data_IF_405398129684
#
_entry.id   IF_405398129684
#
_cell.length_a   1.000
_cell.length_b   1.000
_cell.length_c   1.000
_cell.angle_alpha   90.00
_cell.angle_beta   90.00
_cell.angle_gamma   90.00
#
_symmetry.space_group_name_H-M   'P 1'
#
loop_
_entity.id
_entity.type
_entity.pdbx_description
1 polymer ?
#
# COMPACT_ATOMS: atom_id res chain seq x y z
N UNK A 1 -5.41 43.63 -15.91
CA UNK A 1 -5.85 42.45 -14.78
C UNK A 1 -4.69 42.10 -14.59
N UNK A 2 -4.25 41.84 -12.87
CA UNK A 2 -3.53 40.83 -12.65
C UNK A 2 -4.33 39.46 -12.29
N UNK A 3 -3.70 38.63 -13.19
CA UNK A 3 -4.28 37.07 -13.23
C UNK A 3 -3.25 36.62 -12.07
N UNK A 4 -4.35 36.53 -10.96
CA UNK A 4 -3.40 35.71 -9.72
C UNK A 4 -3.12 34.38 -10.46
N UNK A 5 -1.62 34.40 -10.59
CA UNK A 5 -1.28 32.85 -11.06
C UNK A 5 -2.01 31.85 -10.25
N UNK A 6 -2.24 31.03 -10.80
CA UNK A 6 -2.44 29.30 -9.93
C UNK A 6 -1.65 28.98 -8.48
N UNK A 7 -2.22 29.49 -7.34
CA UNK A 7 -0.95 29.19 -6.21
C UNK A 7 -0.91 27.97 -6.07
N UNK A 8 0.23 27.88 -6.39
CA UNK A 8 0.98 26.57 -6.07
C UNK A 8 1.29 26.40 -4.56
N UNK A 9 1.23 24.46 -4.78
CA UNK A 9 1.34 24.41 -2.58
C UNK A 9 3.01 24.01 -2.62
N UNK A 10 3.22 24.28 -1.21
CA UNK A 10 4.59 24.03 -1.04
C UNK A 10 4.67 22.67 -0.23
N UNK A 11 5.01 21.75 -0.37
CA UNK A 11 4.96 20.40 0.92
C UNK A 11 6.43 20.14 1.07
N UNK A 12 7.51 19.79 1.96
CA UNK A 12 8.67 19.79 2.35
C UNK A 12 9.69 20.73 1.68
N UNK A 13 10.27 20.32 1.04
CA UNK A 13 10.88 20.81 0.02
C UNK A 13 10.66 20.68 -2.04
N UNK A 14 9.06 20.43 -1.96
CA UNK A 14 8.29 20.40 -3.41
C UNK A 14 7.74 21.30 -3.64
N UNK A 15 6.99 21.33 -4.88
CA UNK A 15 6.11 22.53 -5.24
C UNK A 15 5.19 21.27 -5.82
N UNK A 16 3.84 21.53 -5.71
CA UNK A 16 2.87 21.11 -6.56
C UNK A 16 1.72 21.98 -7.17
N UNK A 17 1.30 21.73 -8.47
CA UNK A 17 0.57 23.01 -9.03
C UNK A 17 -1.08 22.58 -8.52
N UNK A 18 -2.04 23.74 -8.60
CA UNK A 18 -3.38 23.68 -8.32
C UNK A 18 -3.40 22.55 -8.97
N UNK A 19 -4.44 21.52 -8.15
CA UNK A 19 -5.23 20.30 -8.71
C UNK A 19 -4.35 19.25 -8.65
N UNK A 20 -2.55 19.04 -8.60
CA UNK A 20 -2.24 18.01 -8.67
C UNK A 20 -2.08 17.42 -7.26
N UNK A 21 -2.14 16.34 -7.38
CA UNK A 21 -2.40 15.33 -6.17
C UNK A 21 -0.83 14.11 -6.05
N UNK A 22 -0.62 13.96 -4.78
CA UNK A 22 0.90 13.43 -4.31
C UNK A 22 0.35 12.46 -3.57
N UNK A 23 1.49 11.68 -2.96
CA UNK A 23 1.53 10.62 -1.88
C UNK A 23 2.64 11.25 -1.57
N UNK A 24 2.71 12.33 -0.09
CA UNK A 24 3.98 12.90 0.76
C UNK A 24 4.92 11.83 0.79
N UNK A 25 6.59 12.20 1.26
CA UNK A 25 7.15 11.54 1.72
C UNK A 25 7.72 12.53 2.87
N UNK A 26 7.78 11.63 4.11
CA UNK A 26 8.06 12.06 5.07
C UNK A 26 9.77 11.01 5.91
N UNK A 27 10.82 11.89 5.61
CA UNK A 27 11.94 11.77 6.23
C UNK A 27 11.62 11.35 7.77
N UNK A 28 12.00 10.04 8.71
CA UNK A 28 13.03 9.02 7.78
C UNK A 28 11.76 8.17 6.61
N UNK A 29 10.36 8.26 7.06
CA UNK A 29 9.54 6.95 7.54
C UNK A 29 9.44 6.76 5.56
N UNK A 30 9.75 8.01 4.47
CA UNK A 30 9.54 7.51 3.07
C UNK A 30 8.41 7.90 2.99
N UNK A 31 8.03 7.43 1.55
CA UNK A 31 6.43 7.81 0.76
C UNK A 31 5.64 7.11 1.52
N UNK A 32 4.11 7.69 1.78
CA UNK A 32 3.23 7.66 2.63
C UNK A 32 1.69 7.05 1.94
N UNK A 33 2.03 5.55 1.03
CA UNK A 33 1.11 5.45 0.10
C UNK A 33 -0.57 5.14 0.40
N UNK A 34 -0.74 5.38 1.96
CA UNK A 34 -2.01 5.60 2.36
C UNK A 34 -2.65 7.09 2.53
N UNK A 35 -1.51 7.36 2.03
CA UNK A 35 -1.90 9.49 2.58
C UNK A 35 -1.97 10.30 1.02
N UNK A 36 -3.20 10.48 0.46
CA UNK A 36 -3.12 11.32 -0.78
C UNK A 36 -3.48 12.65 -0.55
N UNK A 37 -2.79 13.49 -0.78
CA UNK A 37 -2.80 14.90 -0.41
C UNK A 37 -3.19 15.61 -1.93
N UNK A 38 -3.09 17.25 -2.43
CA UNK A 38 -3.58 17.65 -3.39
C UNK A 38 -3.80 19.13 -2.94
N UNK A 39 -3.21 19.96 -4.23
CA UNK A 39 -3.67 21.39 -4.25
C UNK A 39 -4.73 21.92 -4.36
N UNK A 40 -4.89 22.93 -3.66
CA UNK A 40 -6.68 23.53 -3.74
C UNK A 40 -6.26 25.15 -3.86
N UNK A 41 -5.90 25.56 -4.72
CA UNK A 41 -5.55 27.54 -5.16
C UNK A 41 -4.21 27.65 -3.68
N UNK A 42 -3.52 26.91 -3.43
CA UNK A 42 -2.14 27.15 -2.88
C UNK A 42 -2.35 26.32 -1.61
N UNK A 43 -3.40 25.93 -0.97
CA UNK A 43 -3.91 25.24 -0.03
C UNK A 43 -3.54 23.77 -0.39
N UNK A 44 -2.82 22.95 0.98
CA UNK A 44 -2.11 21.46 0.69
C UNK A 44 -3.63 21.11 1.79
N UNK A 45 -4.36 20.06 0.87
CA UNK A 45 -5.07 19.52 1.75
C UNK A 45 -4.38 17.40 1.48
N UNK A 46 -4.96 16.89 2.71
CA UNK A 46 -4.27 15.45 2.61
C UNK A 46 -6.13 14.66 3.24
N UNK A 47 -5.60 13.45 2.75
CA UNK A 47 -6.66 12.71 3.37
C UNK A 47 -5.91 11.02 3.67
N UNK A 48 -6.17 10.67 4.37
CA UNK A 48 -5.79 9.01 4.62
C UNK A 48 -6.63 8.12 3.95
N UNK A 49 -6.31 6.92 3.29
CA UNK A 49 -7.36 5.97 2.85
C UNK A 49 -7.49 5.05 4.23
N UNK A 50 -9.18 4.86 4.49
CA UNK A 50 -9.47 4.54 5.36
C UNK A 50 -9.69 2.75 5.03
N UNK A 51 -8.43 1.87 5.44
CA UNK A 51 -8.82 0.41 4.71
C UNK A 51 -9.68 -0.26 6.04
N UNK A 52 -10.37 -1.02 5.21
CA UNK A 52 -11.97 -2.18 6.25
C UNK A 52 -10.38 -2.64 6.79
N UNK A 53 -11.42 -2.53 8.43
CA UNK A 53 -10.53 -3.96 9.19
C UNK A 53 -10.80 -5.22 8.97
N UNK A 54 -9.99 -5.54 8.72
CA UNK A 54 -9.36 -6.79 7.66
C UNK A 54 -9.23 -7.61 8.99
N UNK A 55 -10.26 -9.39 9.64
CA UNK A 55 -9.43 -10.25 10.52
C UNK A 55 -8.69 -10.97 9.51
N UNK A 56 -7.23 -11.05 9.49
CA UNK A 56 -6.73 -11.96 8.70
C UNK A 56 -5.10 -12.38 9.03
N UNK A 57 -4.65 -13.43 9.17
CA UNK A 57 -3.81 -13.87 9.57
C UNK A 57 -2.49 -14.29 8.79
N UNK A 58 -2.90 -13.69 7.17
CA UNK A 58 -1.41 -13.56 6.64
C UNK A 58 -1.84 -12.53 4.97
N UNK A 59 -1.04 -11.85 4.91
CA UNK A 59 -1.07 -10.51 3.89
C UNK A 59 -0.90 -11.09 2.51
N UNK A 60 -1.89 -11.27 1.62
CA UNK A 60 -1.67 -11.56 0.05
C UNK A 60 -2.07 -10.57 -0.73
N UNK A 61 -0.56 -10.45 -1.72
CA UNK A 61 -0.35 -9.67 -2.94
C UNK A 61 -0.89 -8.13 -2.56
N UNK A 62 -0.07 -7.19 -3.03
CA UNK A 62 -0.28 -5.68 -3.50
C UNK A 62 -0.92 -5.29 -4.00
N UNK A 63 -1.98 -5.36 -4.28
CA UNK A 63 -2.94 -4.69 -5.55
C UNK A 63 -2.78 -3.10 -5.62
N UNK A 64 -3.15 -3.02 -3.97
CA UNK A 64 -3.08 -1.45 -3.22
C UNK A 64 -1.74 -1.50 -2.38
N UNK A 65 -1.30 -0.08 -2.64
CA UNK A 65 -0.10 -0.02 -2.08
C UNK A 65 -0.26 0.57 -0.51
N UNK A 66 -1.77 0.79 -0.41
CA UNK A 66 -1.82 1.69 0.87
C UNK A 66 -2.86 0.38 2.01
N UNK A 67 -3.42 -0.58 0.96
CA UNK A 67 -4.12 -1.76 1.53
C UNK A 67 -3.99 -2.96 1.27
N UNK A 68 -3.33 -4.19 2.76
CA UNK A 68 -3.53 -5.28 1.92
C UNK A 68 -4.57 -6.15 1.59
N UNK A 69 -4.96 -6.60 0.65
CA UNK A 69 -6.17 -7.63 -0.08
C UNK A 69 -5.81 -8.82 1.22
N UNK A 70 -6.63 -9.90 1.74
CA UNK A 70 -6.79 -10.71 2.14
C UNK A 70 -7.23 -11.95 1.17
N UNK A 71 -6.62 -12.82 0.51
CA UNK A 71 -6.70 -14.20 0.53
C UNK A 71 -8.13 -14.35 0.55
N UNK A 72 -9.32 -14.42 0.30
CA UNK A 72 -10.46 -15.09 0.82
C UNK A 72 -10.22 -16.89 0.88
N UNK A 73 -10.80 -16.85 1.50
CA UNK A 73 -10.98 -18.23 2.04
C UNK A 73 -11.25 -18.92 1.51
N UNK A 74 -11.79 -18.65 0.22
CA UNK A 74 -12.77 -19.62 -0.46
C UNK A 74 -12.25 -19.89 -1.84
N UNK A 75 -11.29 -20.92 -1.91
CA UNK A 75 -11.05 -21.62 -3.00
C UNK A 75 -10.22 -23.02 -2.26
N UNK A 76 -10.74 -24.57 -2.26
CA UNK A 76 -10.24 -25.46 -1.54
C UNK A 76 -9.17 -25.78 -3.53
N UNK A 77 -7.56 -25.14 -2.87
CA UNK A 77 -7.15 -25.92 -3.63
C UNK A 77 -6.62 -27.18 -3.55
N UNK A 78 -7.17 -28.31 -3.58
CA UNK A 78 -6.56 -29.34 -3.63
C UNK A 78 -5.09 -29.62 -4.40
N UNK A 79 -3.91 -29.41 -3.12
CA UNK A 79 -2.68 -29.80 -3.77
C UNK A 79 -2.04 -30.68 -2.22
N UNK A 80 -2.82 -31.95 -1.81
CA UNK A 80 -2.65 -32.94 -1.45
C UNK A 80 -1.38 -32.71 -0.40
N UNK A 81 -0.79 -32.29 0.59
CA UNK A 81 -0.04 -33.61 1.58
C UNK A 81 -0.08 -34.44 0.83
N UNK A 82 1.94 -34.38 0.56
CA UNK A 82 2.52 -35.63 0.72
C UNK A 82 3.86 -34.88 1.44
N UNK A 83 3.17 -35.19 2.93
CA UNK A 83 4.66 -35.17 3.56
C UNK A 83 4.37 -36.90 4.18
N UNK A 84 4.95 -37.59 3.65
CA UNK A 84 5.04 -38.88 3.87
C UNK A 84 6.09 -40.02 3.44
N UNK A 85 6.79 -40.58 3.65
CA UNK A 85 7.23 -40.64 4.40
C UNK A 85 9.09 -41.72 4.48
N UNK A 86 9.88 -42.02 5.46
CA UNK A 86 10.64 -43.04 5.10
C UNK A 86 11.88 -42.53 4.15
N UNK A 87 12.67 -41.38 4.80
CA UNK A 87 14.38 -41.89 4.31
C UNK A 87 14.63 -42.08 5.44
N UNK A 88 14.76 -42.79 6.32
CA UNK A 88 16.12 -43.58 7.50
C UNK A 88 16.43 -44.35 7.41
N UNK A 89 17.53 -44.61 7.35
CA UNK A 89 18.28 -46.01 6.93
C UNK A 89 18.31 -47.45 7.89
N UNK A 90 19.00 -47.92 7.17
CA UNK A 90 19.59 -49.35 7.64
C UNK A 90 18.86 -50.38 7.29
N UNK A 91 19.97 -51.37 6.68
CA UNK A 91 19.99 -53.22 7.08
C UNK A 91 19.22 -53.50 5.54
N UNK A 92 20.54 -53.52 4.50
CA UNK A 92 20.55 -54.44 3.53
C UNK A 92 21.18 -56.15 4.27
N UNK A 93 20.68 -57.01 4.93
CA UNK A 93 21.12 -58.59 4.68
C UNK A 93 21.51 -59.40 3.66
#
# INVERSE_FOLDING_TARGET
>A
MQADAPRACRFGRRWYLNNESWHPSVPPFGEMKCILCWCVSGETHCQRQECPPSACASPATRDNPCCAKCRALDAPSDAREKVHDAKVESWSH
#
